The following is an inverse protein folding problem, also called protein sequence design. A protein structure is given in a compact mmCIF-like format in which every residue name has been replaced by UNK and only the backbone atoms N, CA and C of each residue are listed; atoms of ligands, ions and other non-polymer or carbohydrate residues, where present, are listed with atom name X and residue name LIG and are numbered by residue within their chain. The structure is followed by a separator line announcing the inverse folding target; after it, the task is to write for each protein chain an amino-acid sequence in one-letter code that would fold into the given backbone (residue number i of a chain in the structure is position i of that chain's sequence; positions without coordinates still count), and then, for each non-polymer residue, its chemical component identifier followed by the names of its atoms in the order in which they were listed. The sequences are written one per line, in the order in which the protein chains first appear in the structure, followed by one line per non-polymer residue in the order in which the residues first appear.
data_IF_055147387768
#
_entry.id   IF_055147387768
#
_cell.length_a   1.000
_cell.length_b   1.000
_cell.length_c   1.000
_cell.angle_alpha   90.00
_cell.angle_beta   90.00
_cell.angle_gamma   90.00
#
_symmetry.space_group_name_H-M   'P 1'
#
loop_
_entity.id
_entity.type
_entity.pdbx_description
1 polymer ?
#
# COMPACT_ATOMS: atom_id res chain seq x y z
N UNK A 1 -4.33 2.07 17.47
CA UNK A 1 -3.28 2.25 16.99
C UNK A 1 -1.94 1.99 17.53
N UNK A 2 -1.01 1.05 16.96
CA UNK A 2 -0.16 0.65 17.50
C UNK A 2 0.95 1.30 18.76
N UNK A 3 1.29 1.16 19.59
CA UNK A 3 2.46 1.38 20.50
C UNK A 3 3.49 0.87 20.81
N UNK A 4 4.33 1.32 22.07
CA UNK A 4 5.88 0.87 22.46
C UNK A 4 6.48 1.32 20.98
N UNK A 5 7.06 0.06 20.29
CA UNK A 5 8.37 0.52 19.17
C UNK A 5 7.95 1.17 18.06
N UNK A 6 7.04 0.92 17.82
CA UNK A 6 5.72 1.32 16.62
C UNK A 6 5.72 3.35 16.31
N UNK A 7 5.90 3.27 17.41
CA UNK A 7 5.64 4.75 17.21
C UNK A 7 7.08 5.50 17.44
N UNK A 8 8.11 4.89 18.00
CA UNK A 8 9.60 5.93 17.88
C UNK A 8 9.72 5.55 16.35
N UNK A 9 10.40 7.27 15.99
CA UNK A 9 10.92 7.43 14.88
C UNK A 9 12.64 6.72 14.92
N UNK A 10 12.54 6.61 15.93
CA UNK A 10 14.52 6.19 16.00
C UNK A 10 14.39 4.24 15.77
N UNK A 11 13.41 3.73 16.44
CA UNK A 11 12.97 2.41 16.26
C UNK A 11 12.46 1.82 15.16
N UNK A 12 11.01 2.62 14.50
CA UNK A 12 10.69 1.98 13.71
C UNK A 12 10.85 2.82 12.03
N UNK A 13 11.45 3.95 12.34
CA UNK A 13 11.57 4.81 11.34
C UNK A 13 10.44 5.67 10.49
N UNK A 14 9.57 4.94 10.59
CA UNK A 14 8.20 5.35 9.80
C UNK A 14 7.05 4.58 10.86
N UNK A 15 5.83 5.35 10.07
CA UNK A 15 4.60 5.17 11.37
C UNK A 15 3.76 4.69 10.02
N UNK A 16 1.87 4.59 9.98
CA UNK A 16 1.52 3.87 8.58
C UNK A 16 1.61 4.09 7.38
N UNK A 17 2.55 4.57 6.85
CA UNK A 17 3.01 4.58 5.45
C UNK A 17 4.17 3.41 5.48
N UNK A 18 4.57 3.03 6.23
CA UNK A 18 5.83 1.99 6.46
C UNK A 18 5.32 0.52 6.74
N UNK A 19 4.41 0.45 7.88
CA UNK A 19 3.79 -0.29 8.35
C UNK A 19 2.97 -1.09 7.81
N UNK A 20 1.65 -0.25 7.33
CA UNK A 20 0.93 -1.06 6.40
C UNK A 20 0.75 -0.39 5.23
N UNK A 21 1.21 0.85 5.18
CA UNK A 21 0.88 1.10 3.52
C UNK A 21 1.76 0.09 2.88
N UNK A 22 2.89 -0.82 2.69
CA UNK A 22 3.72 -1.55 1.76
C UNK A 22 3.01 -2.62 1.49
N UNK A 23 1.82 -3.12 2.33
CA UNK A 23 0.82 -3.98 1.70
C UNK A 23 0.35 -3.89 0.52
N UNK A 24 -0.44 -2.24 0.67
CA UNK A 24 -1.24 -2.19 -0.56
C UNK A 24 -0.21 -1.14 -1.60
N UNK A 25 1.07 -0.86 -1.31
CA UNK A 25 1.62 -0.40 -2.35
C UNK A 25 2.37 -1.56 -3.13
N UNK A 26 2.89 -2.95 -2.35
CA UNK A 26 3.18 -3.90 -2.93
C UNK A 26 1.88 -4.78 -4.15
N UNK A 27 0.95 -4.62 -3.93
CA UNK A 27 -0.19 -4.82 -4.28
C UNK A 27 -0.41 -3.89 -5.48
N UNK A 28 -0.59 -2.50 -5.65
CA UNK A 28 -0.57 -2.23 -6.82
C UNK A 28 1.17 -2.08 -7.19
N UNK A 29 1.45 -1.96 -7.18
CA UNK A 29 3.05 -2.27 -7.74
C UNK A 29 3.16 -3.78 -8.64
N UNK A 30 2.99 -4.42 -7.61
CA UNK A 30 2.95 -6.11 -8.63
C UNK A 30 2.07 -6.02 -9.49
N UNK A 31 0.52 -5.60 -9.60
CA UNK A 31 -0.64 -5.03 -10.34
C UNK A 31 0.36 -4.84 -11.49
N UNK A 32 0.79 -3.61 -11.34
CA UNK A 32 0.96 -2.69 -12.51
C UNK A 32 3.20 -3.14 -13.29
N UNK A 33 3.39 -4.16 -12.81
CA UNK A 33 4.66 -4.83 -13.11
C UNK A 33 5.90 -3.62 -12.52
N UNK A 34 5.76 -3.11 -11.26
CA UNK A 34 6.78 -2.55 -11.07
C UNK A 34 7.35 -1.29 -11.41
N UNK A 35 6.06 -0.27 -12.27
CA UNK A 35 6.68 0.60 -13.36
C UNK A 35 7.81 1.60 -12.47
N UNK A 36 8.99 2.52 -13.10
CA UNK A 36 9.76 2.97 -12.23
C UNK A 36 8.89 4.37 -11.75
N UNK A 37 9.24 4.44 -10.42
CA UNK A 37 9.04 5.99 -9.99
C UNK A 37 9.49 6.88 -10.26
N UNK A 38 8.97 8.09 -10.55
CA UNK A 38 9.90 9.77 -10.89
C UNK A 38 10.26 10.63 -9.84
N UNK A 39 8.64 10.74 -9.70
CA UNK A 39 8.19 11.88 -8.60
C UNK A 39 7.41 11.52 -7.46
N UNK A 40 7.49 12.26 -6.20
CA UNK A 40 6.11 12.32 -5.19
C UNK A 40 5.62 13.93 -4.35
N UNK A 41 4.80 13.23 -4.43
CA UNK A 41 3.92 14.96 -3.83
C UNK A 41 3.31 14.25 -2.54
N UNK A 42 3.85 14.62 -1.31
CA UNK A 42 2.78 14.02 -0.15
C UNK A 42 2.66 15.33 1.13
N UNK A 43 1.62 14.20 1.90
CA UNK A 43 1.35 15.07 3.13
C UNK A 43 1.49 13.58 4.31
N UNK A 44 1.84 13.95 5.32
CA UNK A 44 1.70 12.82 6.36
C UNK A 44 1.24 14.22 7.79
N UNK A 45 0.20 12.83 8.81
CA UNK A 45 -0.09 13.64 9.87
C UNK A 45 0.32 13.10 11.21
N UNK A 46 0.38 13.04 12.38
CA UNK A 46 0.39 12.24 13.47
C UNK A 46 -0.86 12.94 14.86
N UNK A 47 -1.84 13.29 14.11
CA UNK A 47 -3.00 14.06 15.23
C UNK A 47 -3.40 13.06 16.14
N UNK A 48 -4.03 12.18 15.63
CA UNK A 48 -4.57 10.88 16.98
C UNK A 48 -3.41 10.05 17.16
N UNK A 49 -2.62 9.85 16.93
CA UNK A 49 -1.01 9.39 17.78
C UNK A 49 -0.75 10.38 18.90
N UNK A 50 -0.43 11.56 18.27
CA UNK A 50 -0.03 12.69 19.48
C UNK A 50 -0.95 13.25 20.09
N UNK A 51 -2.10 12.87 19.91
CA UNK A 51 -3.22 13.49 20.94
C UNK A 51 -3.77 13.04 22.07
N UNK A 52 -3.82 12.75 23.73
CA UNK A 52 -3.82 11.95 24.49
C UNK A 52 -5.48 11.53 24.41
N UNK A 53 -6.37 12.01 24.02
CA UNK A 53 -7.94 11.35 23.60
C UNK A 53 -7.90 10.34 23.09
N UNK A 54 -6.83 10.18 22.09
CA UNK A 54 -6.79 9.01 21.35
C UNK A 54 -6.08 7.90 21.35
N UNK A 55 -4.57 8.14 22.17
CA UNK A 55 -3.59 7.80 22.24
C UNK A 55 -2.80 7.49 23.33
N UNK A 56 -2.82 6.29 24.17
CA UNK A 56 -2.16 6.17 25.96
C UNK A 56 -0.54 6.32 25.59
N UNK A 57 -0.03 6.31 24.71
CA UNK A 57 1.24 6.90 24.82
C UNK A 57 1.75 8.26 24.00
N UNK A 58 0.74 9.01 23.83
CA UNK A 58 0.53 10.42 23.09
C UNK A 58 2.25 10.91 23.02
N UNK A 59 2.23 11.57 23.82
CA UNK A 59 4.06 12.51 24.55
C UNK A 59 4.72 11.37 23.87
N UNK A 60 5.06 10.46 23.64
CA UNK A 60 6.07 9.42 22.69
C UNK A 60 6.02 9.17 21.38
N UNK A 61 4.76 9.79 21.01
CA UNK A 61 4.50 9.49 19.59
C UNK A 61 5.27 9.98 18.65
N UNK A 62 5.91 9.40 17.68
CA UNK A 62 6.98 10.46 16.59
C UNK A 62 6.99 10.22 15.34
N UNK A 63 6.11 9.56 15.05
CA UNK A 63 5.31 8.95 13.50
C UNK A 63 4.55 9.35 12.96
N UNK A 64 3.98 9.40 11.37
CA UNK A 64 3.00 9.62 10.83
C UNK A 64 1.73 8.50 11.25
N UNK A 65 0.73 9.02 12.15
CA UNK A 65 -0.60 7.87 11.56
C UNK A 65 -1.25 8.19 10.63
N UNK A 66 -1.11 8.83 9.56
CA UNK A 66 -1.80 9.10 8.42
C UNK A 66 -1.33 9.91 7.17
N UNK A 67 -0.88 9.74 6.05
CA UNK A 67 -0.55 9.68 5.28
C UNK A 67 -1.06 9.91 3.40
N UNK A 68 -1.24 11.06 2.87
CA UNK A 68 -1.76 10.74 1.65
C UNK A 68 -0.39 11.19 0.30
N UNK A 69 -0.38 10.70 -0.20
CA UNK A 69 0.51 10.87 -1.83
C UNK A 69 0.35 10.84 -3.10
N UNK A 70 0.65 11.67 -3.89
CA UNK A 70 0.66 11.36 -5.35
C UNK A 70 1.85 10.80 -6.18
N UNK A 71 2.40 9.59 -6.26
CA UNK A 71 3.59 9.33 -7.18
C UNK A 71 3.32 9.38 -8.55
N UNK A 72 4.04 10.27 -9.26
CA UNK A 72 4.26 9.95 -10.86
C UNK A 72 5.51 8.84 -11.29
N UNK A 73 4.82 7.91 -12.32
CA UNK A 73 5.90 6.71 -12.82
C UNK A 73 6.09 7.07 -14.01
N UNK A 74 7.10 6.69 -14.81
CA UNK A 74 7.33 6.66 -16.46
C UNK A 74 6.15 6.17 -16.94
N UNK A 75 5.77 6.17 -18.54
CA UNK A 75 4.49 6.49 -19.12
C UNK A 75 2.81 7.36 -18.90
N UNK A 76 3.40 8.03 -18.33
CA UNK A 76 1.68 8.96 -17.74
C UNK A 76 1.52 8.40 -16.36
N UNK A 77 1.81 7.10 -15.82
CA UNK A 77 0.86 6.97 -14.77
C UNK A 77 0.85 6.97 -13.61
N UNK A 78 -0.18 7.54 -12.90
CA UNK A 78 -0.29 8.51 -11.86
C UNK A 78 -0.70 7.19 -10.32
N UNK A 79 -0.48 7.43 -9.30
CA UNK A 79 -0.94 6.63 -8.39
C UNK A 79 -1.03 7.58 -7.28
N UNK A 80 -2.54 8.01 -6.53
CA UNK A 80 -3.08 8.34 -5.63
C UNK A 80 -2.81 6.91 -4.27
N UNK A 81 -2.02 7.53 -3.46
CA UNK A 81 -1.88 6.36 -2.17
C UNK A 81 -2.79 7.12 -0.73
N UNK A 82 -3.37 6.81 -0.27
CA UNK A 82 -3.68 7.13 1.12
C UNK A 82 -3.61 5.82 1.80
N UNK A 83 -3.00 6.33 3.41
CA UNK A 83 -3.37 5.48 4.51
C UNK A 83 -3.28 6.06 5.95
N UNK A 84 -3.91 5.13 7.00
CA UNK A 84 -3.91 5.47 8.43
C UNK A 84 -4.65 4.42 9.22
N UNK A 85 -3.50 4.68 10.64
CA UNK A 85 -3.93 4.00 11.80
C UNK A 85 -5.34 4.27 12.04
N UNK A 86 -5.60 5.45 12.12
CA UNK A 86 -6.96 6.10 13.02
C UNK A 86 -7.49 6.83 11.72
N UNK A 87 -8.30 7.22 11.80
CA UNK A 87 -9.68 8.03 11.24
C UNK A 87 -11.09 8.13 11.46
N UNK A 88 -12.05 8.94 11.40
CA UNK A 88 -13.07 8.69 12.08
C UNK A 88 -14.15 8.91 10.52
N UNK A 89 -13.52 7.56 10.05
CA UNK A 89 -14.66 6.63 8.45
C UNK A 89 -13.77 5.40 9.22
N UNK A 90 -14.87 4.26 8.59
CA UNK A 90 -14.59 2.96 8.77
C UNK A 90 -14.06 2.30 7.29
N UNK A 91 -13.41 3.03 6.19
CA UNK A 91 -12.58 2.80 5.02
C UNK A 91 -12.32 4.22 4.22
N UNK A 92 -11.17 3.70 4.20
CA UNK A 92 -10.38 4.31 3.14
C UNK A 92 -11.05 4.55 1.31
N UNK A 93 -11.85 2.94 1.33
CA UNK A 93 -12.52 2.74 0.08
C UNK A 93 -11.43 1.92 -0.68
N UNK A 94 -12.13 1.64 -1.88
CA UNK A 94 -11.71 0.87 -2.74
C UNK A 94 -10.15 0.94 -3.08
N UNK A 95 -9.49 -0.09 -3.63
CA UNK A 95 -8.39 0.26 -4.27
C UNK A 95 -9.00 0.42 -6.24
N UNK A 96 -8.60 0.92 -6.90
CA UNK A 96 -9.51 1.52 -8.30
C UNK A 96 -8.09 1.56 -9.44
N UNK A 97 -8.32 0.91 -10.23
CA UNK A 97 -6.89 0.89 -11.80
C UNK A 97 -7.96 1.49 -12.61
N UNK A 98 -7.52 2.95 -13.04
CA UNK A 98 -8.17 3.18 -14.00
C UNK A 98 -7.58 3.49 -15.33
N UNK A 99 -7.64 2.80 -16.43
CA UNK A 99 -7.32 2.24 -17.65
C UNK A 99 -8.17 3.29 -18.88
N UNK A 100 -7.28 3.02 -20.05
CA UNK A 100 -8.26 4.31 -20.73
C UNK A 100 -9.63 2.99 -21.97
N UNK A 101 -8.68 1.53 -21.89
CA UNK A 101 -10.05 0.62 -22.04
C UNK A 101 -11.18 0.09 -21.13
N UNK A 102 -9.95 0.02 -19.86
CA UNK A 102 -10.46 -0.86 -18.86
C UNK A 102 -10.39 -0.26 -17.23
N UNK A 103 -11.28 -0.40 -16.42
CA UNK A 103 -11.40 0.38 -14.75
C UNK A 103 -11.20 -1.51 -13.94
N UNK A 104 -10.51 -1.50 -13.00
CA UNK A 104 -10.78 -2.45 -12.16
C UNK A 104 -10.87 -1.95 -10.91
N UNK A 105 -11.52 -2.12 -10.04
CA UNK A 105 -12.33 -1.98 -8.59
C UNK A 105 -12.21 -2.92 -8.04
N UNK A 106 -10.89 -3.32 -6.64
CA UNK A 106 -10.77 -4.09 -5.36
C UNK A 106 -11.11 -3.75 -4.20
N UNK A 107 -12.61 -4.56 -3.63
CA UNK A 107 -12.59 -3.94 -2.29
C UNK A 107 -12.03 -4.53 -1.47
N UNK A 108 -11.83 -3.76 0.19
CA UNK A 108 -11.23 -4.36 1.04
C UNK A 108 -12.02 -5.38 1.28
N UNK A 109 -11.05 -6.79 1.93
CA UNK A 109 -12.07 -7.67 2.52
C UNK A 109 -12.23 -7.31 3.71
N UNK A 110 -13.80 -7.62 4.14
CA UNK A 110 -14.34 -7.49 5.54
C UNK A 110 -14.64 -6.14 6.10
N UNK A 111 -15.66 -5.82 6.26
CA UNK A 111 -15.98 -4.45 7.21
C UNK A 111 -15.16 -4.35 8.46
N UNK A 112 -14.55 -2.93 8.71
CA UNK A 112 -14.22 -2.82 9.92
C UNK A 112 -12.61 -1.92 9.81
N UNK A 113 -11.94 -1.62 10.96
CA UNK A 113 -11.01 -0.99 11.30
C UNK A 113 -9.47 -1.41 10.49
N UNK A 114 -9.84 -2.84 10.58
CA UNK A 114 -8.58 -3.39 9.58
C UNK A 114 -9.01 -3.84 8.39
N UNK A 115 -9.46 -3.10 7.75
CA UNK A 115 -9.94 -3.06 6.32
C UNK A 115 -9.22 -2.57 5.61
N UNK A 116 -8.21 -3.87 4.89
CA UNK A 116 -7.47 -3.50 3.74
C UNK A 116 -6.70 -4.59 3.35
N UNK A 117 -5.72 -4.37 2.39
CA UNK A 117 -5.08 -6.12 1.93
C UNK A 117 -3.47 -6.36 2.93
N UNK A 118 -3.72 -6.07 4.40
CA UNK A 118 -2.64 -6.01 4.87
C UNK A 118 -2.00 -7.60 5.51
N UNK A 119 -2.94 -8.62 5.18
CA UNK A 119 -2.82 -9.59 5.37
C UNK A 119 -2.86 -10.60 3.94
N UNK A 120 -2.98 -9.61 2.52
CA UNK A 120 -3.35 -10.27 1.53
C UNK A 120 -4.46 -10.49 0.99
N UNK A 121 -5.34 -10.76 2.15
CA UNK A 121 -6.80 -10.87 1.41
C UNK A 121 -7.47 -9.33 1.07
N UNK A 122 -8.43 -9.57 0.05
CA UNK A 122 -8.90 -8.84 -1.01
C UNK A 122 -10.68 -9.23 -0.79
N UNK A 123 -11.57 -8.09 -0.87
CA UNK A 123 -12.83 -8.37 -0.90
C UNK A 123 -13.06 -9.11 -2.56
N UNK A 124 -14.56 -8.21 -3.25
CA UNK A 124 -15.08 -8.40 -4.49
C UNK A 124 -14.19 -8.06 -5.50
N UNK A 125 -13.72 -8.38 -6.65
CA UNK A 125 -13.01 -7.68 -7.79
C UNK A 125 -14.08 -7.16 -9.42
N UNK A 126 -14.18 -6.71 -9.41
CA UNK A 126 -15.29 -6.12 -10.77
C UNK A 126 -14.25 -5.46 -11.44
N UNK A 127 -14.81 -5.85 -12.78
CA UNK A 127 -14.03 -5.59 -13.95
C UNK A 127 -14.98 -4.77 -14.92
N UNK A 128 -14.77 -3.23 -15.31
CA UNK A 128 -15.51 -2.05 -15.79
C UNK A 128 -14.84 -2.15 -17.05
N UNK A 129 -15.41 -2.39 -18.50
CA UNK A 129 -15.39 -2.20 -19.77
C UNK A 129 -16.39 -2.04 -20.68
N UNK A 130 -16.06 -1.91 -21.90
CA UNK A 130 -17.32 -1.12 -22.82
C UNK A 130 -17.43 -2.93 -23.77
N UNK A 131 -18.65 -3.32 -24.00
CA UNK A 131 -19.06 -4.50 -24.65
C UNK A 131 -19.92 -4.29 -25.35
N UNK A 132 -20.01 -5.00 -26.83
CA UNK A 132 -21.29 -4.27 -27.89
C UNK A 132 -21.31 -3.01 -27.73
N UNK A 133 -21.04 -2.07 -27.27
CA UNK A 133 -21.09 -0.73 -27.46
C UNK A 133 -21.68 -0.03 -26.35
N UNK A 134 -22.08 -0.51 -25.09
CA UNK A 134 -22.53 -0.70 -23.85
C UNK A 134 -21.27 -0.99 -22.21
N UNK A 135 -21.47 -0.04 -21.95
CA UNK A 135 -20.46 -0.21 -20.47
C UNK A 135 -21.25 -1.11 -19.57
N UNK A 136 -20.25 -2.29 -19.30
CA UNK A 136 -20.37 -3.51 -18.51
C UNK A 136 -19.79 -3.39 -17.55
N UNK A 137 -20.13 -4.44 -16.56
CA UNK A 137 -19.42 -4.33 -15.44
C UNK A 137 -19.61 -6.02 -15.04
N UNK A 138 -18.50 -6.57 -14.74
CA UNK A 138 -17.99 -8.38 -14.62
C UNK A 138 -17.26 -8.23 -13.55
N UNK A 139 -18.31 -9.07 -12.46
CA UNK A 139 -17.58 -9.56 -10.97
C UNK A 139 -16.41 -11.04 -12.05
N UNK A 140 -15.33 -10.63 -11.13
CA UNK A 140 -14.06 -11.27 -11.46
C UNK A 140 -13.92 -12.14 -10.32
N UNK A 141 -13.90 -13.72 -10.47
CA UNK A 141 -14.37 -14.76 -9.30
C UNK A 141 -12.76 -14.78 -8.74
N UNK A 142 -12.60 -14.81 -7.70
CA UNK A 142 -11.52 -15.20 -7.05
C UNK A 142 -11.52 -16.42 -6.61
N UNK A 143 -10.03 -17.28 -7.01
CA UNK A 143 -9.63 -18.39 -6.61
C UNK A 143 -9.46 -18.86 -4.94
N UNK A 144 -10.11 -19.34 -4.39
CA UNK A 144 -9.93 -20.06 -3.09
C UNK A 144 -8.79 -21.10 -2.80
N UNK A 145 -7.57 -20.77 -2.42
CA UNK A 145 -6.54 -21.55 -2.45
C UNK A 145 -6.43 -22.58 -1.32
N UNK A 146 -6.70 -24.03 -1.24
CA UNK A 146 -6.33 -24.58 0.55
C UNK A 146 -5.81 -24.27 1.52
N UNK A 147 -4.78 -23.77 0.74
CA UNK A 147 -3.80 -23.25 2.04
C UNK A 147 -3.87 -21.48 2.42
N UNK A 148 -3.83 -21.53 3.62
CA UNK A 148 -3.93 -20.18 4.00
C UNK A 148 -2.54 -18.98 3.48
N UNK A 149 -2.21 -18.11 3.77
CA UNK A 149 -1.58 -16.85 2.67
C UNK A 149 -0.09 -16.79 3.70
N UNK A 150 -0.16 -17.31 5.32
CA UNK A 150 1.02 -17.30 5.76
C UNK A 150 1.23 -18.26 5.54
N UNK A 151 1.00 -19.63 5.30
CA UNK A 151 1.65 -21.28 5.35
C UNK A 151 1.68 -21.36 3.33
N UNK A 152 1.35 -20.26 2.39
CA UNK A 152 1.96 -20.18 0.98
C UNK A 152 2.82 -19.50 0.74
N UNK A 153 2.74 -18.26 1.81
CA UNK A 153 4.41 -16.85 1.62
C UNK A 153 5.57 -18.28 1.91
N UNK A 154 5.44 -18.89 2.99
CA UNK A 154 6.64 -19.91 3.11
C UNK A 154 6.67 -21.06 2.80
N UNK A 155 5.85 -21.69 1.97
CA UNK A 155 6.03 -22.77 0.85
C UNK A 155 6.06 -22.08 -0.97
N UNK A 156 6.09 -21.32 -0.78
CA UNK A 156 6.38 -20.55 -2.75
C UNK A 156 7.91 -20.32 -2.14
N UNK A 157 8.20 -19.73 -0.91
CA UNK A 157 10.03 -19.04 -0.78
C UNK A 157 10.70 -20.48 -0.84
N UNK A 158 10.15 -21.37 0.08
CA UNK A 158 10.63 -22.50 0.35
C UNK A 158 11.08 -23.51 -1.07
N UNK A 159 10.07 -23.22 -2.33
CA UNK A 159 10.14 -23.74 -3.40
C UNK A 159 11.09 -23.36 -4.15
N UNK A 160 11.03 -22.05 -3.82
CA UNK A 160 12.06 -21.10 -4.70
C UNK A 160 13.38 -21.81 -4.71
N UNK A 161 13.74 -21.59 -3.36
CA UNK A 161 14.88 -22.29 -3.01
C UNK A 161 15.54 -23.72 -3.45
N UNK A 162 14.67 -24.55 -2.90
CA UNK A 162 14.42 -26.08 -3.66
C UNK A 162 15.09 -26.12 -5.25
N UNK A 163 14.40 -25.22 -6.14
CA UNK A 163 14.20 -25.58 -7.43
C UNK A 163 15.05 -24.33 -8.29
N UNK A 164 16.09 -23.77 -7.10
CA UNK A 164 16.78 -22.43 -7.54
C UNK A 164 16.12 -21.56 -8.90
N UNK A 165 14.81 -21.15 -8.00
CA UNK A 165 14.14 -19.67 -8.79
C UNK A 165 14.17 -18.79 -8.05
N UNK A 166 14.21 -17.30 -8.68
CA UNK A 166 13.97 -16.08 -8.22
C UNK A 166 13.18 -16.54 -6.91
N UNK A 167 13.46 -15.45 -5.71
CA UNK A 167 12.53 -15.26 -4.63
C UNK A 167 10.58 -14.90 -5.20
N UNK A 168 9.60 -15.40 -5.21
CA UNK A 168 8.65 -14.81 -5.24
C UNK A 168 8.28 -13.20 -5.56
N UNK A 169 9.10 -12.48 -4.34
CA UNK A 169 9.41 -11.01 -4.40
C UNK A 169 10.62 -10.85 -4.53
N UNK A 170 11.14 -10.45 -5.26
CA UNK A 170 12.52 -10.32 -5.25
C UNK A 170 13.22 -9.09 -4.57
N UNK A 171 14.27 -8.95 -4.37
CA UNK A 171 14.56 -7.82 -3.38
C UNK A 171 14.72 -6.48 -4.17
N UNK A 172 14.89 -6.14 -5.75
CA UNK A 172 14.65 -5.30 -6.16
C UNK A 172 13.08 -4.31 -6.20
N UNK A 173 12.44 -5.26 -6.80
CA UNK A 173 10.68 -5.08 -6.09
C UNK A 173 10.76 -4.13 -4.74
N UNK A 174 10.95 -4.76 -3.72
CA UNK A 174 11.30 -4.44 -2.59
C UNK A 174 12.33 -2.70 -2.17
N UNK A 175 13.16 -2.75 -3.56
CA UNK A 175 13.52 -1.53 -2.72
C UNK A 175 12.82 -0.52 -3.98
N UNK A 176 12.21 -0.46 -4.77
CA UNK A 176 11.29 0.41 -5.61
C UNK A 176 10.17 0.95 -4.61
N UNK A 177 9.78 -0.02 -3.81
CA UNK A 177 8.76 0.28 -2.78
C UNK A 177 9.27 1.21 -1.55
N UNK A 178 10.25 0.96 -1.30
CA UNK A 178 11.22 1.46 -0.10
C UNK A 178 11.62 2.68 -0.63
N UNK A 179 11.87 3.12 -1.96
CA UNK A 179 12.13 4.10 -2.38
C UNK A 179 11.20 5.22 -2.93
N UNK A 180 9.84 5.19 -2.61
CA UNK A 180 8.17 5.29 -2.54
C UNK A 180 8.41 5.70 -0.96
N UNK A 181 8.39 5.30 -0.37
CA UNK A 181 8.21 5.21 0.98
C UNK A 181 8.96 6.44 1.32
N UNK A 182 10.35 6.36 1.46
CA UNK A 182 11.06 7.28 1.58
C UNK A 182 10.93 8.54 0.81
N UNK A 183 10.48 8.66 -0.75
CA UNK A 183 10.22 9.83 -1.45
C UNK A 183 8.75 10.46 -0.43
N UNK A 184 7.74 9.35 -0.12
CA UNK A 184 6.83 9.91 0.44
C UNK A 184 7.00 10.96 2.08
N UNK A 185 7.95 10.50 2.86
CA UNK A 185 8.43 11.03 3.79
C UNK A 185 8.95 11.80 3.98
N UNK A 186 10.18 12.18 2.57
CA UNK A 186 11.24 13.30 2.45
C UNK A 186 9.67 14.30 1.73
N UNK A 187 9.03 14.38 0.40
CA UNK A 187 8.03 14.95 0.23
C UNK A 187 7.50 15.81 1.46
N UNK A 188 6.50 14.98 2.39
CA UNK A 188 5.76 15.80 3.30
C UNK A 188 6.57 16.44 4.30
N UNK A 189 7.93 15.94 4.99
CA UNK A 189 8.79 16.31 5.51
C UNK A 189 9.50 18.33 4.40
N UNK A 190 9.54 17.94 3.80
CA UNK A 190 10.08 19.13 2.64
C UNK A 190 8.85 20.00 2.02
N UNK A 191 7.51 19.44 2.02
CA UNK A 191 6.37 20.41 1.90
C UNK A 191 6.34 20.69 0.31
N UNK A 192 7.07 19.69 -0.41
CA UNK A 192 7.03 20.26 -1.99
C UNK A 192 6.73 18.68 -2.83
N UNK A 193 6.82 18.64 -3.87
CA UNK A 193 7.24 17.52 -4.73
C UNK A 193 8.90 16.96 -4.50
N UNK A 194 9.11 15.90 -4.70
CA UNK A 194 10.12 15.70 -4.76
C UNK A 194 10.43 14.35 -5.51
N UNK A 195 11.71 13.81 -6.33
CA UNK A 195 12.25 12.78 -7.09
C UNK A 195 12.61 11.59 -5.97
N UNK A 196 12.02 10.54 -6.51
CA UNK A 196 12.18 9.31 -5.90
C UNK A 196 13.99 8.76 -6.46
N UNK A 197 14.54 8.22 -5.62
CA UNK A 197 15.96 8.23 -5.78
C UNK A 197 15.89 6.47 -5.35
N UNK A 198 16.09 5.58 -6.46
CA UNK A 198 16.08 4.56 -6.33
C UNK A 198 17.95 4.30 -6.12
N UNK A 199 17.75 3.29 -5.41
CA UNK A 199 19.26 2.92 -4.79
C UNK A 199 19.99 2.23 -6.41
N UNK A 200 21.52 2.27 -6.41
CA UNK A 200 22.16 2.11 -7.99
C UNK A 200 22.53 0.50 -7.66
#
# INVERSE_FOLDING_TARGET
MPGGTFISKKLAGAGAIADIGCYSLDMVLNTLGYPRPLTVSAFTSNHFGANSLYHPEASKFEVEDFGVAMVRFENDLVLHFKISWAMHMDTLGATMFLGTDAGLKVMPAGGGPWSGVWDGSVGSITLYHDEFGGHTSTPIPLIVHQLNLFDRKVHDFAEAIRDFRPAPIPGYQILIQQAIIDGVLRSAANRREVSVELPH
#
